data_IF_712754498092
#
_entry.id   IF_712754498092
#
_cell.length_a   1.000
_cell.length_b   1.000
_cell.length_c   1.000
_cell.angle_alpha   90.00
_cell.angle_beta   90.00
_cell.angle_gamma   90.00
#
_symmetry.space_group_name_H-M   'P 1'
#
loop_
_entity.id
_entity.type
_entity.pdbx_description
1 polymer ?
#
# COMPACT_ATOMS: atom_id res chain seq x y z
N UNK A 1 -2.95 -5.55 2.34
CA UNK A 1 -2.96 -4.11 3.30
C UNK A 1 -3.31 -4.47 4.54
N UNK A 2 -3.56 -3.35 4.94
CA UNK A 2 -4.79 -4.04 6.52
C UNK A 2 -5.86 -3.66 6.97
N UNK A 3 -6.59 -4.95 7.48
CA UNK A 3 -5.80 -5.66 8.11
C UNK A 3 -6.40 -6.79 7.22
N UNK A 4 -5.40 -7.98 7.16
CA UNK A 4 -5.46 -9.46 6.11
C UNK A 4 -6.60 -10.38 7.32
N UNK A 5 -7.59 -10.50 6.31
CA UNK A 5 -8.57 -11.47 6.64
C UNK A 5 -8.06 -12.46 7.40
N UNK A 6 -7.51 -13.33 7.55
CA UNK A 6 -7.06 -14.26 7.45
C UNK A 6 -5.90 -14.32 9.10
N UNK A 7 -5.32 -13.07 9.18
CA UNK A 7 -5.06 -13.23 10.34
C UNK A 7 -6.09 -12.31 11.69
N UNK A 8 -7.05 -11.46 10.76
CA UNK A 8 -8.14 -11.20 12.09
C UNK A 8 -8.81 -12.62 12.83
N UNK A 9 -9.05 -13.50 11.41
CA UNK A 9 -9.83 -14.53 12.29
C UNK A 9 -9.25 -15.55 13.02
N UNK A 10 -7.53 -15.33 12.58
CA UNK A 10 -6.76 -16.13 13.78
C UNK A 10 -6.82 -15.25 15.05
N UNK A 11 -6.65 -14.59 15.15
CA UNK A 11 -6.36 -13.50 16.00
C UNK A 11 -7.78 -13.53 17.15
N UNK A 12 -8.81 -13.32 16.31
CA UNK A 12 -10.24 -13.60 17.28
C UNK A 12 -10.62 -14.77 17.58
N UNK A 13 -9.99 -16.04 16.79
CA UNK A 13 -10.16 -17.09 17.53
C UNK A 13 -9.00 -17.47 18.53
N UNK A 14 -7.92 -17.32 18.79
CA UNK A 14 -7.12 -16.83 19.63
C UNK A 14 -7.79 -16.25 21.04
N UNK A 15 -8.02 -14.97 20.61
CA UNK A 15 -8.87 -14.53 22.02
C UNK A 15 -9.99 -14.97 22.64
N UNK A 16 -10.31 -15.62 21.94
CA UNK A 16 -11.82 -17.02 23.00
C UNK A 16 -11.28 -17.85 23.50
N UNK A 17 -9.76 -18.02 22.92
CA UNK A 17 -9.11 -18.39 24.16
C UNK A 17 -7.95 -18.48 25.43
N UNK A 18 -8.43 -17.24 25.30
CA UNK A 18 -7.70 -15.71 26.47
C UNK A 18 -6.20 -15.72 25.49
N UNK A 19 -5.69 -16.46 24.20
CA UNK A 19 -5.16 -16.01 23.69
C UNK A 19 -4.63 -14.85 22.98
N UNK A 20 -3.33 -14.25 22.56
CA UNK A 20 -3.28 -12.98 21.77
C UNK A 20 -2.10 -13.95 20.73
N UNK A 21 -2.58 -13.07 19.46
CA UNK A 21 -0.92 -13.27 18.61
C UNK A 21 -0.13 -12.55 18.88
N UNK A 22 0.82 -12.76 18.63
CA UNK A 22 2.73 -12.03 18.47
C UNK A 22 2.95 -11.98 17.46
N UNK A 23 3.02 -10.24 16.89
CA UNK A 23 3.91 -10.17 15.53
C UNK A 23 5.44 -10.25 15.47
N UNK A 24 6.16 -10.35 14.95
CA UNK A 24 7.75 -10.32 15.39
C UNK A 24 7.85 -9.01 14.53
N UNK A 25 8.29 -7.95 15.80
CA UNK A 25 8.58 -6.98 14.80
C UNK A 25 10.22 -6.61 13.27
N UNK A 26 9.87 -5.86 12.64
CA UNK A 26 11.14 -5.49 12.55
C UNK A 26 11.15 -4.23 12.79
N UNK A 27 12.98 -3.98 13.71
CA UNK A 27 13.12 -2.54 13.66
C UNK A 27 13.72 -1.77 12.45
N UNK A 28 13.56 -1.03 12.33
CA UNK A 28 14.46 -0.05 11.39
C UNK A 28 15.04 -0.18 11.37
N UNK A 29 16.09 -0.01 12.30
CA UNK A 29 17.70 -0.41 12.85
C UNK A 29 18.25 -1.51 13.14
N UNK A 30 17.61 -2.41 12.48
CA UNK A 30 17.58 -3.91 13.13
C UNK A 30 18.90 -3.89 11.65
N UNK A 31 19.59 -5.37 11.75
CA UNK A 31 20.37 -5.91 10.54
C UNK A 31 19.64 -6.31 9.68
N UNK A 32 18.70 -6.86 9.83
CA UNK A 32 17.84 -7.32 8.29
C UNK A 32 17.01 -5.78 8.08
N UNK A 33 16.27 -5.00 8.69
CA UNK A 33 16.20 -4.01 7.51
C UNK A 33 17.16 -2.92 6.99
N UNK A 34 18.00 -2.94 7.75
CA UNK A 34 19.45 -2.17 6.88
C UNK A 34 19.93 -2.69 5.72
N UNK A 35 19.75 -3.82 5.40
CA UNK A 35 20.30 -5.18 4.11
C UNK A 35 19.44 -4.73 3.67
N UNK A 36 18.13 -5.07 3.95
CA UNK A 36 17.19 -4.93 3.00
C UNK A 36 16.78 -3.56 2.46
N UNK A 37 17.59 -2.67 2.87
CA UNK A 37 17.39 -1.35 1.98
C UNK A 37 18.01 -1.16 1.56
N UNK A 38 19.72 -1.38 1.60
CA UNK A 38 20.77 -1.62 1.15
C UNK A 38 20.36 -2.32 -0.13
N UNK A 39 20.04 -3.39 -0.16
CA UNK A 39 19.34 -4.71 -0.86
C UNK A 39 18.70 -3.71 -2.26
N UNK A 40 17.38 -3.38 -2.12
CA UNK A 40 16.32 -2.94 -2.79
C UNK A 40 16.33 -1.20 -2.18
N UNK A 41 17.24 -0.42 -2.34
CA UNK A 41 16.62 1.20 -2.60
C UNK A 41 15.21 1.34 -2.91
N UNK A 42 14.56 2.05 -1.97
CA UNK A 42 12.99 2.65 -2.77
C UNK A 42 11.95 1.47 -2.81
N UNK A 43 12.39 0.17 -2.33
CA UNK A 43 11.28 -0.60 -2.97
C UNK A 43 10.36 -0.69 -1.27
N UNK A 44 10.94 -0.76 -0.49
CA UNK A 44 9.92 -0.80 1.04
C UNK A 44 10.57 0.39 2.06
N UNK A 45 10.04 0.67 2.86
CA UNK A 45 10.01 2.02 3.93
C UNK A 45 9.52 1.29 5.48
N UNK A 46 9.88 2.05 6.34
CA UNK A 46 9.43 1.88 7.76
C UNK A 46 8.13 1.83 7.76
N UNK A 47 7.11 1.02 8.43
CA UNK A 47 5.66 0.53 8.87
C UNK A 47 5.49 0.50 10.18
N UNK A 48 4.48 0.37 10.64
CA UNK A 48 3.97 0.04 11.29
C UNK A 48 2.62 -0.60 11.64
N UNK A 49 2.08 -1.85 11.88
CA UNK A 49 1.14 -2.46 12.40
C UNK A 49 0.54 -1.88 13.68
N UNK A 50 -0.59 -1.19 13.84
CA UNK A 50 -1.01 -0.75 14.97
C UNK A 50 -1.59 -1.91 15.76
N UNK A 51 -1.52 -1.67 16.98
CA UNK A 51 -2.13 -2.67 17.76
C UNK A 51 -3.49 -3.30 18.08
N UNK A 52 -4.21 -2.21 17.66
CA UNK A 52 -5.79 -2.27 16.75
C UNK A 52 -6.06 -3.12 16.12
N UNK A 53 -4.84 -2.84 14.96
CA UNK A 53 -5.83 -3.96 13.57
C UNK A 53 -6.04 -5.42 13.95
N UNK A 54 -5.38 -5.71 15.00
CA UNK A 54 -5.32 -7.60 15.66
C UNK A 54 -5.36 -7.96 16.83
N UNK A 55 -5.63 -6.85 17.93
CA UNK A 55 -6.12 -7.07 18.97
C UNK A 55 -4.78 -7.84 19.78
N UNK A 56 -3.22 -7.42 19.44
CA UNK A 56 -1.94 -7.05 20.00
C UNK A 56 -1.62 -6.27 21.09
N UNK A 57 -0.27 -6.89 21.53
CA UNK A 57 -0.18 -5.95 22.79
C UNK A 57 0.28 -4.27 22.97
N UNK A 58 0.92 -4.60 21.59
CA UNK A 58 1.75 -3.16 21.60
C UNK A 58 2.20 -2.85 19.69
N UNK A 59 2.29 -1.51 19.10
CA UNK A 59 2.29 -1.31 17.73
C UNK A 59 3.85 -2.14 17.41
N UNK A 60 3.07 -2.68 15.94
CA UNK A 60 4.76 -3.41 15.67
C UNK A 60 5.20 -2.82 14.81
N UNK A 61 6.48 -2.28 14.72
CA UNK A 61 7.21 -1.96 13.50
C UNK A 61 7.20 -2.94 12.55
N UNK A 62 7.51 -2.70 10.97
CA UNK A 62 7.47 -3.25 10.01
C UNK A 62 8.44 -2.70 9.03
N UNK A 63 8.49 -3.56 7.81
CA UNK A 63 8.57 -2.86 6.71
C UNK A 63 7.80 -2.54 5.67
N UNK A 64 7.06 -1.69 5.19
CA UNK A 64 5.54 -1.40 4.15
C UNK A 64 5.91 -1.52 2.82
N UNK A 65 5.57 -1.22 2.20
CA UNK A 65 5.16 -1.63 0.67
C UNK A 65 4.39 -0.73 0.00
N UNK A 66 4.29 -0.13 -1.29
CA UNK A 66 3.14 0.53 -1.76
C UNK A 66 3.01 -0.90 -2.79
N UNK A 67 1.35 -0.37 -2.54
CA UNK A 67 0.97 -1.36 -3.90
C UNK A 67 0.47 -0.25 -5.66
N UNK A 68 1.02 -1.25 -6.32
CA UNK A 68 1.08 -0.42 -8.05
C UNK A 68 -0.23 -1.05 -8.67
N UNK A 69 -0.66 -0.59 -9.31
CA UNK A 69 -1.74 -0.91 -10.27
C UNK A 69 -0.51 -0.66 -11.60
N UNK A 70 0.16 -1.67 -12.58
CA UNK A 70 1.08 -1.92 -13.46
C UNK A 70 0.84 -2.40 -14.75
N UNK A 71 1.19 -1.50 -16.30
CA UNK A 71 0.85 -2.42 -17.62
C UNK A 71 1.75 -1.91 -18.43
N UNK A 72 1.18 -3.10 -19.28
CA UNK A 72 2.68 -2.78 -20.68
C UNK A 72 2.08 -1.16 -20.97
N UNK A 73 3.81 -0.96 -21.09
CA UNK A 73 4.04 -0.38 -22.28
C UNK A 73 3.22 0.17 -23.58
N UNK A 74 3.28 -1.16 -24.16
CA UNK A 74 2.74 -0.75 -25.13
C UNK A 74 0.78 -0.63 -25.02
N UNK A 75 0.25 -0.31 -23.88
CA UNK A 75 -1.07 0.21 -23.50
C UNK A 75 -1.26 1.34 -24.07
N UNK A 76 -2.77 1.31 -24.91
CA UNK A 76 -3.15 2.98 -25.57
C UNK A 76 -3.05 3.85 -24.36
N UNK A 77 -2.51 4.86 -24.68
CA UNK A 77 -2.39 5.87 -23.88
C UNK A 77 -3.65 6.55 -23.12
N UNK A 78 -5.53 6.74 -24.45
CA UNK A 78 -6.29 6.51 -24.28
C UNK A 78 -7.05 5.40 -23.23
N UNK A 79 -6.70 4.20 -23.15
CA UNK A 79 -7.06 3.19 -22.21
C UNK A 79 -6.43 3.41 -20.96
N UNK A 80 -5.64 3.55 -21.20
CA UNK A 80 -4.55 3.99 -19.84
C UNK A 80 -5.14 5.34 -18.73
N UNK A 81 -5.29 6.53 -19.80
CA UNK A 81 -6.01 7.65 -19.01
C UNK A 81 -7.75 7.25 -18.45
N UNK A 82 -8.32 6.41 -19.46
CA UNK A 82 -9.50 5.99 -18.82
C UNK A 82 -9.59 5.18 -17.60
N UNK A 83 -8.98 3.77 -17.54
CA UNK A 83 -8.82 3.46 -16.40
C UNK A 83 -8.11 3.95 -15.46
N UNK A 84 -7.30 4.96 -15.63
CA UNK A 84 -7.29 5.80 -14.32
C UNK A 84 -7.97 6.64 -13.64
N UNK A 85 -8.69 7.45 -14.80
CA UNK A 85 -9.56 8.12 -14.50
C UNK A 85 -11.04 7.36 -14.19
N UNK A 86 -11.28 6.37 -14.33
CA UNK A 86 -12.51 5.33 -14.10
C UNK A 86 -12.35 4.96 -12.29
N UNK A 87 -11.06 4.49 -12.44
CA UNK A 87 -10.12 3.97 -10.82
C UNK A 87 -10.59 5.50 -9.45
N UNK A 88 -9.98 6.09 -10.05
CA UNK A 88 -9.91 7.42 -9.21
C UNK A 88 -11.74 7.87 -8.81
N UNK A 89 -12.25 8.43 -10.27
CA UNK A 89 -13.53 8.65 -10.01
C UNK A 89 -14.25 7.69 -9.12
N UNK A 90 -14.36 6.50 -9.13
CA UNK A 90 -14.96 5.25 -8.30
C UNK A 90 -14.35 4.52 -7.08
N UNK A 91 -13.04 5.46 -6.60
CA UNK A 91 -12.21 4.66 -5.56
C UNK A 91 -13.04 4.71 -4.88
N UNK A 92 -14.37 5.32 -4.14
CA UNK A 92 -14.91 4.42 -2.75
C UNK A 92 -15.66 3.09 -3.02
N UNK A 93 -15.87 2.83 -4.33
CA UNK A 93 -16.25 1.12 -4.79
C UNK A 93 -14.93 0.96 -4.36
N UNK A 94 -13.86 0.80 -4.58
CA UNK A 94 -12.42 -0.28 -4.06
C UNK A 94 -12.58 0.36 -2.21
N UNK A 95 -12.60 1.39 -1.80
CA UNK A 95 -12.67 1.65 -0.40
C UNK A 95 -13.36 0.68 0.73
N UNK A 96 -14.52 0.37 -0.15
CA UNK A 96 -16.24 -0.35 0.69
C UNK A 96 -15.23 -1.59 -0.14
N UNK A 97 -14.99 -2.23 -0.71
CA UNK A 97 -14.86 -3.47 -1.15
C UNK A 97 -13.51 -4.14 -0.21
N UNK A 98 -11.92 -2.97 -0.15
CA UNK A 98 -11.33 -3.25 0.35
C UNK A 98 -10.68 -2.23 1.78
N UNK A 99 -10.61 -2.24 2.69
CA UNK A 99 -10.21 -1.59 3.78
C UNK A 99 -8.80 -1.02 3.51
N UNK A 100 -7.79 -1.80 3.18
CA UNK A 100 -6.71 -1.20 2.49
C UNK A 100 -6.48 0.34 1.28
N UNK A 101 -7.80 0.16 0.60
CA UNK A 101 -7.61 0.97 -0.39
C UNK A 101 -7.74 2.62 -0.35
N UNK A 102 -8.31 2.54 1.43
CA UNK A 102 -8.48 3.95 1.85
C UNK A 102 -7.21 4.44 1.71
N UNK A 103 -5.76 4.25 1.17
CA UNK A 103 -4.59 4.53 0.86
C UNK A 103 -4.13 4.77 -0.23
N UNK A 104 -4.98 4.18 -1.57
CA UNK A 104 -5.83 4.72 -3.10
C UNK A 104 -5.98 6.43 -2.54
N UNK A 105 -5.03 7.16 -2.84
CA UNK A 105 -5.29 9.00 -2.81
C UNK A 105 -4.61 9.55 -4.10
N UNK A 106 -4.99 10.65 -4.77
CA UNK A 106 -4.44 11.26 -5.32
C UNK A 106 -2.77 11.39 -5.21
N UNK A 107 -3.14 12.09 -3.73
CA UNK A 107 -1.06 12.16 -3.56
C UNK A 107 -0.69 11.11 -3.37
N UNK A 108 -1.05 9.95 -3.15
CA UNK A 108 0.15 8.96 -3.02
C UNK A 108 0.02 8.44 -4.05
N UNK A 109 -1.09 7.83 -5.12
CA UNK A 109 -0.84 7.75 -6.71
C UNK A 109 0.15 8.62 -7.19
N UNK A 110 0.59 10.03 -7.12
CA UNK A 110 1.56 10.76 -7.57
C UNK A 110 3.00 10.57 -6.99
N UNK A 111 3.09 9.90 -5.41
CA UNK A 111 4.60 10.12 -4.70
C UNK A 111 5.70 9.77 -5.70
N UNK A 112 5.63 8.68 -6.48
CA UNK A 112 6.89 7.81 -7.08
C UNK A 112 6.53 8.44 -8.30
N UNK A 113 6.14 9.61 -9.01
CA UNK A 113 6.52 10.19 -10.17
C UNK A 113 8.29 10.46 -10.55
N UNK A 114 9.22 10.07 -11.07
CA UNK A 114 10.32 10.40 -11.50
C UNK A 114 11.46 8.84 -10.27
N UNK A 115 10.14 8.10 -10.24
CA UNK A 115 11.08 7.04 -9.43
C UNK A 115 11.38 5.96 -10.35
N UNK A 116 12.47 4.96 -10.32
CA UNK A 116 12.55 3.50 -10.77
C UNK A 116 11.74 3.07 -11.75
N UNK A 117 9.98 3.16 -11.26
CA UNK A 117 8.95 2.84 -12.28
C UNK A 117 8.82 3.95 -13.46
N UNK A 118 8.89 3.65 -14.62
CA UNK A 118 8.07 4.72 -15.56
C UNK A 118 6.62 4.80 -15.26
N UNK A 119 5.82 5.71 -14.82
CA UNK A 119 4.34 6.00 -15.12
C UNK A 119 4.02 5.62 -16.76
N UNK A 120 2.55 5.24 -16.94
CA UNK A 120 1.94 5.35 -18.20
C UNK A 120 1.83 7.17 -18.39
N UNK A 121 2.25 7.59 -19.67
CA UNK A 121 1.51 8.73 -20.08
C UNK A 121 0.20 9.03 -19.85
N UNK A 122 -0.81 8.47 -19.87
CA UNK A 122 -2.17 8.44 -20.29
C UNK A 122 -2.61 8.61 -18.48
N UNK A 123 -2.23 7.70 -17.77
CA UNK A 123 -2.48 7.77 -16.08
C UNK A 123 -1.28 9.60 -15.86
N UNK A 124 -0.49 9.70 -16.22
CA UNK A 124 0.24 11.43 -15.97
C UNK A 124 -0.66 12.23 -16.61
N UNK A 125 -1.42 12.23 -17.63
CA UNK A 125 -2.10 12.89 -18.15
C UNK A 125 -3.46 12.88 -17.02
N UNK A 126 -4.09 12.34 -16.73
CA UNK A 126 -5.48 12.35 -16.03
C UNK A 126 -5.12 12.90 -14.42
N UNK A 127 -3.46 12.69 -14.13
CA UNK A 127 -3.06 13.32 -12.61
C UNK A 127 -3.02 14.51 -12.66
N UNK A 128 -2.82 15.28 -13.91
CA UNK A 128 -2.19 16.63 -14.44
C UNK A 128 -3.66 17.54 -14.35
N UNK A 129 -4.26 17.20 -14.98
CA UNK A 129 -6.17 17.35 -14.83
C UNK A 129 -6.99 17.62 -14.20
N UNK A 130 -6.76 16.84 -13.03
CA UNK A 130 -7.45 16.79 -11.47
C UNK A 130 -6.26 17.61 -10.75
N UNK A 131 -5.15 18.44 -11.12
CA UNK A 131 -4.41 19.12 -10.38
C UNK A 131 -3.24 18.11 -9.24
N UNK A 132 -3.35 16.80 -9.69
CA UNK A 132 -2.49 15.79 -8.62
C UNK A 132 -0.84 16.32 -8.71
N UNK A 133 -0.37 15.96 -10.08
CA UNK A 133 0.27 16.44 -10.88
C UNK A 133 0.68 17.89 -11.40
N UNK A 134 1.88 18.42 -10.96
CA UNK A 134 2.25 19.78 -11.64
C UNK A 134 3.37 19.39 -12.27
#
# INVERSE_FOLDING_TARGET
GLPTGAVTELSASLARKGQRIYLVPIDPKSTVAQTFQKRFPGLAGPGVIPKAVYGTRADTPTLAFWNLFVCPQSLPEEAAHALTKATFENVQALRQAVAAAKDTTLENAVRFVGGTLPYHEGALRYFREVGALK
#
